data_IF_790481206188
#
_entry.id   IF_790481206188
#
_cell.length_a   1.000
_cell.length_b   1.000
_cell.length_c   1.000
_cell.angle_alpha   90.00
_cell.angle_beta   90.00
_cell.angle_gamma   90.00
#
_symmetry.space_group_name_H-M   'P 1'
#
loop_
_entity.id
_entity.type
_entity.pdbx_description
1 polymer ?
#
# COMPACT_ATOMS: atom_id res chain seq x y z
N UNK A 1 -12.92 3.80 24.33
CA UNK A 1 -12.07 5.00 23.19
C UNK A 1 -11.05 3.18 22.23
N UNK A 2 -11.62 2.54 20.94
CA UNK A 2 -10.69 2.07 20.56
C UNK A 2 -9.09 2.57 20.31
N UNK A 3 -7.98 2.36 20.59
CA UNK A 3 -7.01 2.76 20.15
C UNK A 3 -6.80 2.48 18.68
N UNK A 4 -6.38 3.07 17.77
CA UNK A 4 -6.26 3.04 16.73
C UNK A 4 -4.78 2.27 16.44
N UNK A 5 -4.17 1.08 16.33
CA UNK A 5 -3.34 0.66 16.33
C UNK A 5 -2.65 1.36 15.47
N UNK A 6 -1.74 2.10 15.52
CA UNK A 6 -1.13 2.86 14.96
C UNK A 6 0.42 1.80 13.92
N UNK A 7 0.17 1.74 12.41
CA UNK A 7 0.80 0.77 11.33
C UNK A 7 2.34 1.59 12.06
N UNK A 8 3.48 0.40 12.00
CA UNK A 8 4.86 0.58 12.79
C UNK A 8 5.80 0.81 11.36
N UNK A 9 5.92 1.71 10.43
CA UNK A 9 6.62 2.31 9.40
C UNK A 9 8.33 1.78 9.50
N UNK A 10 8.69 1.10 8.64
CA UNK A 10 10.42 0.98 8.43
C UNK A 10 11.43 2.71 8.89
N UNK A 11 10.78 3.45 8.17
CA UNK A 11 10.99 4.79 7.64
C UNK A 11 9.99 5.88 6.91
N UNK A 12 10.09 7.10 7.41
CA UNK A 12 9.62 7.74 7.37
C UNK A 12 9.08 8.03 5.36
N UNK A 13 9.99 7.05 4.58
CA UNK A 13 10.11 7.05 3.06
C UNK A 13 9.06 5.73 2.55
N UNK A 14 9.07 4.60 3.55
CA UNK A 14 8.22 3.94 3.38
C UNK A 14 6.59 4.07 3.61
N UNK A 15 6.16 4.89 4.66
CA UNK A 15 4.79 5.61 5.33
C UNK A 15 5.02 6.79 4.34
N UNK A 16 5.10 7.52 3.73
CA UNK A 16 4.95 8.35 2.51
C UNK A 16 4.40 7.99 1.14
N UNK A 17 5.08 6.31 1.26
CA UNK A 17 4.91 5.73 0.12
C UNK A 17 3.81 5.06 0.00
N UNK A 18 3.50 4.56 1.18
CA UNK A 18 2.00 3.63 1.48
C UNK A 18 0.81 4.59 1.60
N UNK A 19 1.08 5.76 1.90
CA UNK A 19 0.56 7.27 1.92
C UNK A 19 -0.39 7.28 0.34
N UNK A 20 0.95 7.40 -0.38
CA UNK A 20 0.35 7.52 -1.79
C UNK A 20 0.38 6.25 -2.06
N UNK A 21 0.26 5.57 -2.20
CA UNK A 21 -0.87 4.06 -2.57
C UNK A 21 -2.01 3.92 -2.23
N UNK A 22 -1.97 3.88 -0.68
CA UNK A 22 -3.59 4.31 -0.37
C UNK A 22 -4.42 5.27 -0.73
N UNK A 23 -4.03 6.79 -1.17
CA UNK A 23 -4.98 7.36 -1.71
C UNK A 23 -4.85 7.36 -2.95
N UNK A 24 -3.98 6.63 -4.05
CA UNK A 24 -4.25 6.24 -5.75
C UNK A 24 -5.11 5.24 -5.37
N UNK A 25 -5.34 4.32 -5.08
CA UNK A 25 -6.06 3.29 -4.89
C UNK A 25 -7.53 3.40 -4.00
N UNK A 26 -7.83 4.54 -3.60
CA UNK A 26 -8.75 4.55 -2.57
C UNK A 26 -9.05 3.74 -1.61
N UNK A 27 -8.60 2.40 -1.74
CA UNK A 27 -8.15 1.53 -0.67
C UNK A 27 -9.23 2.03 0.74
N UNK A 28 -10.33 1.58 1.05
CA UNK A 28 -11.10 1.15 1.95
C UNK A 28 -10.04 1.37 3.51
N UNK A 29 -10.47 1.85 4.79
CA UNK A 29 -9.52 1.49 5.89
C UNK A 29 -9.89 0.24 6.73
N UNK A 30 -10.65 -0.46 6.09
CA UNK A 30 -11.36 -1.75 6.64
C UNK A 30 -11.12 -2.83 5.35
N UNK A 31 -10.01 -2.63 4.52
CA UNK A 31 -9.49 -3.17 3.59
C UNK A 31 -8.60 -3.72 3.99
N UNK A 32 -8.35 -4.97 4.85
CA UNK A 32 -6.81 -5.18 5.32
C UNK A 32 -5.80 -6.51 4.39
N UNK A 33 -6.88 -6.53 3.27
CA UNK A 33 -5.90 -7.44 2.13
C UNK A 33 -5.17 -6.59 1.59
N UNK A 34 -5.69 -5.71 0.55
CA UNK A 34 -5.17 -4.98 -0.15
C UNK A 34 -4.53 -3.54 0.75
N UNK A 35 -4.64 -3.53 1.99
CA UNK A 35 -3.76 -2.15 2.77
C UNK A 35 -1.88 -3.26 3.09
N UNK A 36 -2.33 -4.68 3.64
CA UNK A 36 -1.20 -5.43 3.64
C UNK A 36 -0.70 -5.38 2.17
N UNK A 37 -1.42 -5.58 1.30
CA UNK A 37 -0.34 -5.49 0.03
C UNK A 37 0.56 -4.31 -0.42
N UNK A 38 -0.24 -3.26 -0.70
CA UNK A 38 0.38 -1.94 -0.71
C UNK A 38 1.37 -1.75 0.31
N UNK A 39 1.13 -1.76 1.81
CA UNK A 39 1.97 -1.79 3.11
C UNK A 39 3.51 -2.78 2.57
N UNK A 40 3.39 -3.99 2.14
CA UNK A 40 4.91 -4.68 1.75
C UNK A 40 5.50 -4.28 0.00
N UNK A 41 4.59 -3.36 -0.74
CA UNK A 41 4.84 -2.89 -2.02
C UNK A 41 5.92 -1.52 -1.40
N UNK A 42 4.81 -0.50 -0.56
CA UNK A 42 5.79 0.75 -0.31
C UNK A 42 6.88 0.56 0.74
N UNK A 43 7.33 -0.59 1.72
CA UNK A 43 8.30 -1.07 2.36
C UNK A 43 9.48 -0.99 1.31
N UNK A 44 9.85 -1.79 0.14
CA UNK A 44 10.64 -2.27 -0.91
C UNK A 44 10.58 -1.66 -1.53
N UNK A 45 12.10 -0.83 -1.74
CA UNK A 45 12.32 0.30 -3.09
C UNK A 45 11.92 -0.34 -4.34
N UNK A 46 12.61 -1.51 -4.47
CA UNK A 46 12.25 -2.14 -5.96
C UNK A 46 10.78 -2.60 -6.31
N UNK A 47 9.86 -3.03 -5.54
CA UNK A 47 8.78 -3.34 -5.52
C UNK A 47 8.42 -1.82 -5.62
N UNK A 48 8.13 -0.95 -5.58
CA UNK A 48 7.97 0.41 -5.52
C UNK A 48 8.32 1.15 -6.33
N UNK A 49 8.83 0.85 -7.24
CA UNK A 49 9.64 0.97 -8.15
C UNK A 49 8.46 0.38 -9.30
N UNK A 50 8.32 -0.68 -9.68
CA UNK A 50 7.46 -1.86 -9.97
C UNK A 50 6.08 -1.79 -9.83
N UNK A 51 5.40 -0.90 -9.12
CA UNK A 51 3.95 -0.92 -8.23
C UNK A 51 3.20 -1.44 -9.38
N UNK A 52 3.26 -0.25 -10.52
CA UNK A 52 2.05 0.46 -11.70
C UNK A 52 2.28 -1.16 -12.52
N UNK A 53 3.16 -2.05 -12.73
CA UNK A 53 3.01 -3.28 -13.40
C UNK A 53 3.13 -4.66 -12.28
N UNK A 54 3.07 -4.64 -11.13
CA UNK A 54 2.35 -5.14 -9.68
C UNK A 54 1.45 -5.08 -9.54
N UNK A 55 0.61 -4.32 -9.44
CA UNK A 55 -0.60 -3.62 -9.34
C UNK A 55 -1.48 -2.82 -10.02
N UNK A 56 -2.80 -2.97 -10.75
CA UNK A 56 -3.61 -1.85 -11.33
C UNK A 56 -4.44 -1.06 -10.19
N UNK A 57 -3.98 -0.11 -10.13
CA UNK A 57 -4.35 1.09 -9.38
C UNK A 57 -6.44 1.54 -9.73
N UNK A 58 -6.67 0.84 -10.72
CA UNK A 58 -7.81 0.89 -11.52
C UNK A 58 -8.58 0.34 -10.90
N UNK A 59 -8.14 -0.69 -11.62
CA UNK A 59 -9.42 -2.04 -11.22
C UNK A 59 -9.15 -2.55 -10.23
N UNK A 60 -8.29 -1.87 -9.37
CA UNK A 60 -7.71 -2.73 -7.68
C UNK A 60 -7.68 -4.28 -7.59
N UNK A 61 -6.72 -4.69 -8.65
CA UNK A 61 -6.29 -6.01 -8.09
C UNK A 61 -4.97 -6.11 -9.13
N UNK A 62 -4.18 -7.29 -8.84
CA UNK A 62 -2.60 -7.66 -9.43
C UNK A 62 -2.61 -7.83 -10.48
N UNK A 63 -1.98 -7.27 -10.99
CA UNK A 63 -1.41 -7.72 -12.57
C UNK A 63 -0.92 -8.83 -12.94
N UNK A 64 -1.48 -9.61 -13.66
CA UNK A 64 -1.11 -10.90 -13.74
C UNK A 64 -0.03 -11.68 -14.63
N UNK A 65 0.00 -10.07 -15.55
CA UNK A 65 0.74 -10.44 -16.65
C UNK A 65 3.04 -10.42 -16.56
#
# INVERSE_FOLDING_TARGET
MNGVKQMKYLNQNHQNRFNELILKSKTHQEDFERRSLLYVIAGNQDLYQKKDHLYDFIENWINPE
#
